data_IF_182095177376
#
_entry.id   IF_182095177376
#
_cell.length_a   1.000
_cell.length_b   1.000
_cell.length_c   1.000
_cell.angle_alpha   90.00
_cell.angle_beta   90.00
_cell.angle_gamma   90.00
#
_symmetry.space_group_name_H-M   'P 1'
#
loop_
_entity.id
_entity.type
_entity.pdbx_description
1 polymer ?
#
# COMPACT_ATOMS: atom_id res chain seq x y z
N UNK A 1 30.07 21.66 -8.17
CA UNK A 1 29.59 20.18 -7.64
C UNK A 1 27.72 20.31 -7.31
N UNK A 2 27.42 20.42 -7.96
CA UNK A 2 25.60 20.46 -8.04
C UNK A 2 25.50 19.39 -7.21
N UNK A 3 25.10 18.89 -6.17
CA UNK A 3 24.52 18.18 -5.01
C UNK A 3 23.32 18.24 -5.22
N UNK A 4 22.58 17.42 -6.52
CA UNK A 4 21.50 16.73 -6.54
C UNK A 4 20.39 15.77 -5.90
N UNK A 5 20.45 15.84 -4.89
CA UNK A 5 20.27 14.47 -4.10
C UNK A 5 18.57 14.00 -4.69
N UNK A 6 18.17 14.65 -4.97
CA UNK A 6 16.58 14.63 -5.96
C UNK A 6 16.46 13.76 -7.16
N UNK A 7 17.30 14.39 -8.08
CA UNK A 7 17.87 13.73 -9.28
C UNK A 7 18.15 12.20 -9.44
N UNK A 8 19.05 12.23 -8.62
CA UNK A 8 19.90 10.53 -8.15
C UNK A 8 19.03 9.85 -7.87
N UNK A 9 18.05 10.32 -6.89
CA UNK A 9 17.02 9.36 -6.26
C UNK A 9 15.96 9.52 -7.43
N UNK A 10 15.46 10.09 -8.33
CA UNK A 10 14.67 9.94 -9.25
C UNK A 10 14.99 9.64 -10.48
N UNK A 11 16.31 9.43 -10.83
CA UNK A 11 16.93 9.18 -11.95
C UNK A 11 17.66 7.93 -11.92
N UNK A 12 18.33 7.39 -11.21
CA UNK A 12 18.36 6.64 -10.89
C UNK A 12 18.22 5.08 -10.41
N UNK A 13 18.44 3.77 -11.27
CA UNK A 13 17.71 2.75 -11.63
C UNK A 13 17.09 1.86 -10.25
N UNK A 14 18.30 2.28 -9.19
CA UNK A 14 18.07 1.61 -7.93
C UNK A 14 17.08 2.95 -7.29
N UNK A 15 16.57 4.14 -7.26
CA UNK A 15 15.92 4.75 -6.98
C UNK A 15 14.58 5.17 -7.67
N UNK A 16 14.52 4.28 -8.85
CA UNK A 16 13.08 4.12 -9.22
C UNK A 16 12.53 2.86 -8.67
N UNK A 17 12.78 1.62 -8.36
CA UNK A 17 13.49 0.49 -8.50
C UNK A 17 12.60 0.30 -6.38
N UNK A 18 12.95 1.57 -5.92
CA UNK A 18 13.21 1.37 -4.44
C UNK A 18 11.55 2.24 -4.13
N UNK A 19 10.92 3.18 -5.10
CA UNK A 19 10.28 3.78 -4.95
C UNK A 19 8.79 3.02 -5.54
N UNK A 20 8.91 2.75 -6.48
CA UNK A 20 8.12 1.33 -7.14
C UNK A 20 8.06 -0.04 -5.86
N UNK A 21 8.96 0.09 -5.72
CA UNK A 21 8.64 -1.61 -3.91
C UNK A 21 7.63 -0.81 -2.92
N UNK A 22 8.16 0.55 -2.45
CA UNK A 22 7.44 1.42 -1.74
C UNK A 22 6.09 1.65 -1.72
N UNK A 23 5.59 2.25 -3.32
CA UNK A 23 4.32 2.22 -3.98
C UNK A 23 3.41 1.24 -3.85
N UNK A 24 4.24 -0.07 -4.14
CA UNK A 24 3.46 -1.67 -4.33
C UNK A 24 3.44 -1.83 -2.76
N UNK A 25 4.00 -2.02 -1.93
CA UNK A 25 3.83 -2.10 -0.66
C UNK A 25 2.63 -1.77 0.34
N UNK A 26 2.46 0.03 -0.29
CA UNK A 26 1.53 0.63 0.37
C UNK A 26 0.04 0.59 -0.52
N UNK A 27 0.02 0.27 -1.69
CA UNK A 27 -1.17 -0.30 -1.95
C UNK A 27 -1.97 -1.94 -1.67
N UNK A 28 -0.50 -2.41 -1.24
CA UNK A 28 -1.19 -4.16 -1.07
C UNK A 28 -1.38 -3.59 0.58
N UNK A 29 -1.11 -2.75 1.00
CA UNK A 29 -1.67 -2.38 2.58
C UNK A 29 -2.98 -1.98 2.27
N UNK A 30 -3.26 -0.97 1.62
CA UNK A 30 -4.57 -0.82 1.30
C UNK A 30 -5.51 -1.40 0.99
N UNK A 31 -5.11 -2.32 -0.13
CA UNK A 31 -5.98 -3.67 -0.62
C UNK A 31 -6.21 -4.92 0.63
N UNK A 32 -5.52 -4.92 1.43
CA UNK A 32 -5.28 -6.33 2.07
C UNK A 32 -6.67 -4.97 3.22
N UNK A 33 -6.32 -4.10 3.54
CA UNK A 33 -7.37 -3.56 4.55
C UNK A 33 -8.43 -3.40 4.35
N UNK A 34 -8.79 -2.76 3.01
CA UNK A 34 -10.36 -2.72 2.57
C UNK A 34 -10.80 -4.12 2.57
N UNK A 35 -9.79 -5.30 2.03
CA UNK A 35 -10.13 -6.67 1.70
C UNK A 35 -10.47 -7.34 3.22
N UNK A 36 -9.96 -7.19 4.12
CA UNK A 36 -10.51 -7.33 6.03
C UNK A 36 -12.03 -6.54 6.42
N UNK A 37 -11.64 -5.33 5.52
CA UNK A 37 -12.80 -4.60 6.43
C UNK A 37 -13.97 -5.07 5.38
N UNK A 38 -14.39 -5.12 3.81
CA UNK A 38 -14.94 -5.92 3.82
C UNK A 38 -15.72 -7.22 4.19
N UNK A 39 -14.56 -8.40 4.34
CA UNK A 39 -14.72 -9.48 4.68
C UNK A 39 -15.39 -10.01 6.33
N UNK A 40 -14.97 -8.40 7.12
CA UNK A 40 -15.22 -8.96 8.51
C UNK A 40 -16.63 -7.88 8.50
N UNK A 41 -17.27 -7.07 7.86
CA UNK A 41 -18.28 -6.68 8.04
C UNK A 41 -19.55 -7.94 7.62
N UNK A 42 -19.11 -8.31 6.91
CA UNK A 42 -20.10 -9.06 6.53
C UNK A 42 -20.12 -10.14 7.12
N UNK A 43 -19.12 -11.15 8.00
CA UNK A 43 -19.28 -11.82 8.87
C UNK A 43 -20.13 -11.56 10.34
N UNK A 44 -19.92 -9.88 10.39
CA UNK A 44 -20.29 -9.21 11.46
C UNK A 44 -22.08 -8.90 11.67
N UNK A 45 -22.05 -8.71 10.09
CA UNK A 45 -23.63 -8.28 9.90
C UNK A 45 -24.04 -9.80 10.18
N UNK A 46 -23.34 -10.92 9.27
CA UNK A 46 -24.36 -12.25 9.19
C UNK A 46 -24.69 -13.18 10.93
N UNK A 47 -23.82 -12.52 11.99
CA UNK A 47 -23.80 -13.07 13.14
C UNK A 47 -24.76 -12.52 14.36
N UNK A 48 -24.96 -10.67 14.08
CA UNK A 48 -26.00 -10.00 14.46
C UNK A 48 -27.57 -10.15 14.08
N UNK A 49 -27.65 -11.00 13.16
CA UNK A 49 -28.94 -11.18 12.16
C UNK A 49 -29.24 -12.48 13.16
N UNK A 50 -28.50 -13.09 13.96
CA UNK A 50 -28.87 -14.30 14.33
C UNK A 50 -29.42 -14.37 16.62
N UNK A 51 -29.51 -12.91 17.27
CA UNK A 51 -30.16 -12.98 18.43
C UNK A 51 -31.30 -12.13 18.05
#
# INVERSE_FOLDING_TARGET
MENTPLSTLLTSEIGLLSLFTIGFILCMAVYIFMFVRRHVKADTEANQQKN
#
